data_IF_737245911698
#
_entry.id   IF_737245911698
#
_cell.length_a   1.000
_cell.length_b   1.000
_cell.length_c   1.000
_cell.angle_alpha   90.00
_cell.angle_beta   90.00
_cell.angle_gamma   90.00
#
_symmetry.space_group_name_H-M   'P 1'
#
loop_
_entity.id
_entity.type
_entity.pdbx_description
1 polymer ?
#
# COMPACT_ATOMS: atom_id res chain seq x y z
N UNK A 1 -23.23 -13.52 12.93
CA UNK A 1 -22.49 -12.61 11.62
C UNK A 1 -22.17 -11.26 12.18
N UNK A 2 -20.78 -10.86 11.82
CA UNK A 2 -20.11 -9.38 12.46
C UNK A 2 -21.09 -8.62 11.82
N UNK A 3 -22.00 -8.11 12.05
CA UNK A 3 -22.26 -6.77 11.74
C UNK A 3 -21.61 -5.29 11.29
N UNK A 4 -21.05 -4.95 10.00
CA UNK A 4 -20.42 -4.14 9.87
C UNK A 4 -21.40 -2.93 10.22
N UNK A 5 -20.92 -2.07 11.19
CA UNK A 5 -22.07 -0.94 11.08
C UNK A 5 -22.11 -0.19 10.40
N UNK A 6 -20.65 0.19 9.16
CA UNK A 6 -20.66 1.07 8.58
C UNK A 6 -20.71 0.60 7.07
N UNK A 7 -21.05 1.66 6.03
CA UNK A 7 -21.05 1.11 4.30
C UNK A 7 -19.61 0.65 4.16
N UNK A 8 -19.14 0.16 2.78
CA UNK A 8 -18.20 0.51 2.10
C UNK A 8 -17.01 1.59 1.74
N UNK A 9 -18.27 2.61 1.82
CA UNK A 9 -17.89 4.00 1.06
C UNK A 9 -17.08 4.58 2.71
N UNK A 10 -18.02 4.30 3.53
CA UNK A 10 -17.23 5.16 4.76
C UNK A 10 -16.17 4.87 5.32
N UNK A 11 -15.81 3.25 5.02
CA UNK A 11 -14.80 2.49 5.14
C UNK A 11 -13.57 3.19 4.14
N UNK A 12 -13.89 3.20 3.19
CA UNK A 12 -12.83 3.33 2.35
C UNK A 12 -12.26 5.27 2.23
N UNK A 13 -13.27 5.73 2.69
CA UNK A 13 -13.33 7.58 3.42
C UNK A 13 -12.23 7.47 4.48
N UNK A 14 -12.71 6.60 5.63
CA UNK A 14 -12.16 6.68 6.59
C UNK A 14 -9.70 6.49 6.50
N UNK A 15 -10.32 5.00 5.36
CA UNK A 15 -8.74 4.52 5.35
C UNK A 15 -7.96 5.43 4.21
N UNK A 16 -8.81 6.02 3.41
CA UNK A 16 -8.06 7.21 2.74
C UNK A 16 -7.55 8.39 3.02
N UNK A 17 -8.75 9.07 4.04
CA UNK A 17 -8.05 9.92 4.70
C UNK A 17 -6.98 9.97 5.59
N UNK A 18 -6.38 8.73 6.28
CA UNK A 18 -5.45 8.25 7.40
C UNK A 18 -4.17 8.32 6.20
N UNK A 19 -4.58 7.40 5.30
CA UNK A 19 -3.41 7.33 3.94
C UNK A 19 -2.81 8.69 3.62
N UNK A 20 -3.80 9.67 3.06
CA UNK A 20 -3.16 10.51 2.78
C UNK A 20 -2.45 11.48 3.93
N UNK A 21 -3.19 11.35 4.96
CA UNK A 21 -2.66 12.12 6.32
C UNK A 21 -0.93 11.47 6.62
N UNK A 22 -1.12 10.47 6.63
CA UNK A 22 -0.14 10.02 6.65
C UNK A 22 1.27 10.21 5.66
N UNK A 23 0.94 10.25 4.21
CA UNK A 23 1.77 10.44 3.21
C UNK A 23 2.45 11.82 3.05
N UNK A 24 1.53 12.80 3.87
CA UNK A 24 1.92 13.67 3.62
C UNK A 24 2.39 14.16 4.69
N UNK A 25 2.57 13.69 5.96
CA UNK A 25 3.64 13.89 6.95
C UNK A 25 5.05 13.39 6.66
N UNK A 26 4.69 11.98 6.20
CA UNK A 26 6.19 11.12 6.41
C UNK A 26 6.70 11.12 4.82
N UNK A 27 6.22 10.93 3.86
CA UNK A 27 6.99 10.87 2.23
C UNK A 27 7.07 12.35 1.78
N UNK A 28 8.31 12.65 1.51
CA UNK A 28 8.89 13.95 1.26
C UNK A 28 8.10 13.97 -0.14
N UNK A 29 8.04 13.46 -1.11
CA UNK A 29 7.26 13.61 -2.34
C UNK A 29 5.95 14.53 -1.92
N UNK A 30 5.56 13.72 -0.89
CA UNK A 30 3.42 14.01 -0.69
C UNK A 30 3.64 15.24 0.68
N UNK A 31 4.71 16.19 1.24
CA UNK A 31 4.75 16.98 2.04
C UNK A 31 4.11 18.20 1.93
N UNK A 32 4.46 18.58 0.62
CA UNK A 32 3.94 20.15 0.16
C UNK A 32 2.88 19.90 -0.79
N UNK A 33 2.18 18.43 -1.16
CA UNK A 33 1.13 18.18 -2.38
C UNK A 33 -0.33 17.64 -1.67
N UNK A 34 0.03 17.33 -0.07
CA UNK A 34 -1.35 17.04 0.48
C UNK A 34 -1.83 18.46 1.43
N UNK A 35 -2.54 19.05 1.09
CA UNK A 35 -3.30 19.29 2.23
C UNK A 35 -4.01 18.70 3.20
N UNK A 36 -3.73 18.94 4.32
CA UNK A 36 -4.74 17.54 5.56
C UNK A 36 -5.93 18.28 5.65
N UNK A 37 -6.66 19.46 5.57
CA UNK A 37 -8.00 20.14 5.39
C UNK A 37 -8.44 19.59 4.22
N UNK A 38 -7.80 19.19 3.52
CA UNK A 38 -9.12 18.89 2.23
C UNK A 38 -8.67 17.49 2.31
N UNK A 39 -7.93 16.91 2.65
CA UNK A 39 -7.53 15.20 3.16
C UNK A 39 -8.86 15.08 4.20
N UNK A 40 -8.90 15.61 4.98
CA UNK A 40 -10.33 15.33 5.97
C UNK A 40 -11.51 15.33 5.51
N UNK A 41 -11.64 16.36 4.98
CA UNK A 41 -13.37 16.96 4.27
C UNK A 41 -13.51 16.18 3.31
N UNK A 42 -12.94 16.23 2.45
CA UNK A 42 -12.71 15.55 0.59
C UNK A 42 -11.36 14.43 0.32
N UNK A 43 -11.20 13.35 1.09
CA UNK A 43 -10.21 12.56 0.69
C UNK A 43 -10.29 12.56 -0.71
N UNK A 44 -11.29 12.38 -1.41
CA UNK A 44 -11.78 11.95 -2.80
C UNK A 44 -11.12 12.73 -3.64
N UNK A 45 -11.48 14.64 -3.32
CA UNK A 45 -10.77 15.63 -3.90
C UNK A 45 -8.98 15.75 -3.53
N UNK A 46 -8.78 15.70 -2.73
CA UNK A 46 -7.39 15.50 -2.69
C UNK A 46 -6.65 14.59 -3.37
N UNK A 47 -7.05 12.95 -3.02
CA UNK A 47 -6.31 12.32 -4.00
C UNK A 47 -6.16 12.47 -5.74
N UNK A 48 -7.25 13.22 -6.06
CA UNK A 48 -7.63 13.55 -7.19
C UNK A 48 -6.36 14.90 -7.57
N UNK A 49 -6.28 15.66 -6.98
CA UNK A 49 -4.93 16.66 -7.06
C UNK A 49 -3.67 16.14 -7.46
N UNK A 50 -3.69 15.07 -7.01
CA UNK A 50 -2.24 14.40 -6.55
C UNK A 50 -1.55 13.89 -7.85
N UNK A 51 -0.77 13.99 -8.43
CA UNK A 51 0.05 13.92 -9.81
C UNK A 51 0.16 11.54 -9.66
N UNK A 52 -0.03 10.74 -10.91
CA UNK A 52 0.02 9.85 -11.13
C UNK A 52 1.39 9.45 -11.38
N UNK A 53 1.63 8.76 -9.76
CA UNK A 53 3.10 8.18 -9.71
C UNK A 53 3.76 7.11 -11.26
N UNK A 54 4.65 7.06 -11.11
CA UNK A 54 5.17 6.27 -12.53
C UNK A 54 5.80 5.19 -12.38
N UNK A 55 6.16 4.21 -12.48
CA UNK A 55 7.26 3.34 -12.19
C UNK A 55 8.20 3.91 -12.05
N UNK A 56 8.99 4.36 -13.11
CA UNK A 56 10.34 4.96 -13.76
C UNK A 56 10.55 6.03 -12.31
N UNK A 57 9.45 6.79 -10.99
CA UNK A 57 9.78 7.47 -10.63
C UNK A 57 10.28 6.84 -9.29
N UNK A 58 10.00 5.27 -9.14
CA UNK A 58 9.73 4.42 -8.16
C UNK A 58 11.64 3.87 -8.02
N UNK A 59 12.02 4.07 -9.11
CA UNK A 59 13.31 3.31 -9.24
C UNK A 59 14.62 4.25 -9.01
N UNK A 60 15.78 3.24 -8.30
CA UNK A 60 17.13 3.81 -8.17
C UNK A 60 17.03 4.61 -6.91
N UNK A 61 17.57 6.04 -6.98
CA UNK A 61 17.35 7.08 -6.12
C UNK A 61 16.48 8.16 -6.34
N UNK A 62 15.52 7.90 -7.11
CA UNK A 62 14.64 8.62 -7.62
C UNK A 62 12.94 8.43 -6.52
N UNK A 63 13.44 6.83 -5.97
CA UNK A 63 12.52 6.11 -5.16
C UNK A 63 12.40 6.76 -3.52
N UNK A 64 13.89 7.51 -3.27
CA UNK A 64 14.19 7.90 -2.11
C UNK A 64 13.25 9.09 -1.32
N UNK A 65 12.61 9.99 -2.16
CA UNK A 65 11.73 11.00 -2.41
C UNK A 65 10.41 10.42 -2.24
N UNK A 66 10.05 9.24 -2.31
CA UNK A 66 8.89 8.64 -2.53
C UNK A 66 8.82 7.46 -1.63
N UNK A 67 9.91 7.12 -0.89
CA UNK A 67 9.95 6.44 0.29
C UNK A 67 9.60 7.12 2.18
N UNK A 68 8.43 6.65 2.84
CA UNK A 68 7.92 6.44 3.92
C UNK A 68 9.56 7.34 4.95
N UNK A 69 9.47 8.23 5.70
CA UNK A 69 11.05 8.60 6.68
C UNK A 69 10.08 7.63 7.74
N UNK A 70 9.08 7.23 7.61
CA UNK A 70 8.15 6.70 9.67
C UNK A 70 8.59 5.16 9.04
N UNK A 71 9.18 4.79 9.31
CA UNK A 71 9.81 3.75 9.06
C UNK A 71 10.11 2.54 10.64
N UNK A 72 9.13 2.03 10.73
CA UNK A 72 8.68 1.25 12.06
C UNK A 72 9.81 -0.12 12.07
N UNK A 73 9.93 -0.76 13.03
CA UNK A 73 10.35 -2.03 13.10
C UNK A 73 11.80 -2.74 11.86
N UNK A 74 11.06 -3.92 11.71
CA UNK A 74 12.06 -4.43 10.35
C UNK A 74 11.60 -4.05 8.81
N UNK A 75 12.17 -4.04 8.04
CA UNK A 75 11.84 -3.59 6.86
C UNK A 75 12.36 -4.75 5.88
N UNK A 76 11.60 -5.59 5.02
CA UNK A 76 11.54 -6.74 4.25
C UNK A 76 12.17 -5.79 2.98
N UNK A 77 12.90 -6.02 1.66
CA UNK A 77 13.23 -5.65 0.46
C UNK A 77 12.32 -6.87 -0.42
N UNK A 78 11.64 -6.32 -1.45
CA UNK A 78 11.34 -7.27 -2.59
C UNK A 78 12.03 -6.43 -3.99
N UNK A 79 12.53 -7.11 -4.59
CA UNK A 79 12.79 -6.82 -5.72
C UNK A 79 12.09 -7.90 -7.13
N UNK A 80 11.30 -6.46 -7.72
CA UNK A 80 11.03 -7.41 -9.08
C UNK A 80 12.09 -7.59 -10.21
N UNK A 81 12.54 -8.60 -10.66
CA UNK A 81 12.91 -9.08 -11.90
C UNK A 81 12.31 -9.36 -12.93
N UNK A 82 12.70 -8.05 -13.64
CA UNK A 82 12.35 -7.70 -15.02
C UNK A 82 13.32 -7.26 -16.37
N UNK A 83 12.91 -7.18 -17.53
CA UNK A 83 14.22 -7.06 -18.38
C UNK A 83 14.41 -5.96 -19.26
N UNK A 84 14.37 -4.72 -18.00
CA UNK A 84 14.73 -3.20 -18.63
C UNK A 84 15.88 -3.00 -17.92
N UNK A 85 16.35 -3.66 -17.23
CA UNK A 85 18.16 -3.39 -16.50
C UNK A 85 17.80 -2.67 -14.99
N UNK A 86 16.80 -2.13 -14.67
CA UNK A 86 16.88 -1.39 -13.64
C UNK A 86 15.36 -2.18 -12.68
N UNK A 87 15.88 -2.85 -11.76
CA UNK A 87 14.84 -3.16 -10.72
C UNK A 87 13.96 -2.31 -10.14
N UNK A 88 12.47 -2.71 -9.30
CA UNK A 88 11.69 -2.14 -9.05
C UNK A 88 12.33 -2.77 -7.46
N UNK A 89 12.75 -1.94 -6.49
CA UNK A 89 12.26 -2.31 -4.88
C UNK A 89 11.45 -2.01 -4.02
N UNK A 90 10.89 -2.09 -3.52
CA UNK A 90 9.62 -1.78 -2.63
C UNK A 90 10.12 -2.51 -1.03
N UNK A 91 9.62 -1.85 -0.06
CA UNK A 91 10.60 -1.84 1.24
C UNK A 91 8.92 -2.43 1.96
N UNK A 92 9.04 -3.41 2.57
CA UNK A 92 7.72 -3.55 2.80
C UNK A 92 8.19 -3.80 5.09
N UNK A 93 7.21 -3.25 5.82
CA UNK A 93 7.04 -3.48 6.83
C UNK A 93 6.59 -4.65 7.26
N UNK A 94 6.67 -4.78 9.02
CA UNK A 94 5.83 -6.10 9.59
C UNK A 94 4.42 -5.54 8.96
N UNK A 95 3.59 -4.82 9.41
CA UNK A 95 2.04 -4.20 9.64
C UNK A 95 1.73 -4.70 7.55
N UNK A 96 2.12 -4.55 6.64
CA UNK A 96 2.19 -5.17 5.19
C UNK A 96 2.11 -6.50 5.33
N UNK A 97 3.04 -6.98 5.57
CA UNK A 97 3.29 -8.55 6.04
C UNK A 97 2.47 -9.56 6.39
N UNK A 98 1.94 -8.50 7.71
CA UNK A 98 0.13 -9.22 8.40
C UNK A 98 -1.13 -9.24 6.92
N UNK A 99 -1.14 -8.10 6.72
CA UNK A 99 -2.00 -7.36 5.57
C UNK A 99 -1.75 -8.33 4.56
N UNK A 100 -0.66 -8.51 3.83
CA UNK A 100 -0.83 -9.89 3.20
C UNK A 100 -0.43 -11.08 2.97
N UNK A 101 -0.30 -11.29 4.10
CA UNK A 101 -0.73 -12.96 4.57
C UNK A 101 -2.00 -13.17 4.97
N UNK A 102 -2.59 -12.18 5.59
CA UNK A 102 -4.15 -12.51 5.89
C UNK A 102 -5.08 -12.42 4.57
N UNK A 103 -4.75 -11.34 3.41
CA UNK A 103 -5.60 -10.89 2.58
C UNK A 103 -5.14 -12.50 1.78
N UNK A 104 -4.50 -13.25 1.63
CA UNK A 104 -3.97 -13.99 0.63
C UNK A 104 -4.43 -15.27 1.50
N UNK A 105 -4.62 -15.68 2.48
CA UNK A 105 -5.53 -17.10 3.38
C UNK A 105 -6.63 -16.45 3.09
N UNK A 106 -7.49 -15.14 3.19
CA UNK A 106 -8.61 -14.97 2.87
C UNK A 106 -9.32 -15.23 1.65
N UNK A 107 -8.51 -14.82 0.70
CA UNK A 107 -8.77 -15.53 -1.11
C UNK A 107 -8.52 -16.81 -1.03
N UNK A 108 -7.63 -17.72 -0.46
CA UNK A 108 -7.61 -18.99 -0.45
C UNK A 108 -8.86 -19.80 0.13
N UNK A 109 -9.07 -19.36 0.80
CA UNK A 109 -10.20 -19.79 1.95
C UNK A 109 -11.48 -19.86 0.92
N UNK A 110 -11.83 -18.46 0.38
CA UNK A 110 -12.94 -18.41 -0.70
C UNK A 110 -12.78 -19.23 -1.90
N UNK A 111 -11.41 -19.61 -1.99
CA UNK A 111 -11.30 -20.57 -3.47
C UNK A 111 -11.46 -22.84 -2.80
N UNK A 112 -11.79 -22.39 -1.67
CA UNK A 112 -11.91 -23.86 -1.23
C UNK A 112 -11.01 -24.38 -0.12
N UNK A 113 -9.95 -23.92 -0.25
CA UNK A 113 -8.96 -23.94 0.68
C UNK A 113 -8.25 -23.39 2.06
N UNK A 114 -8.21 -24.83 2.75
CA UNK A 114 -7.94 -24.60 4.35
C UNK A 114 -7.16 -25.22 4.85
N UNK A 115 -6.51 -24.51 5.78
CA UNK A 115 -4.98 -24.70 6.78
C UNK A 115 -4.79 -25.98 6.90
N UNK A 116 -3.73 -26.54 6.37
CA UNK A 116 -3.93 -28.01 6.53
C UNK A 116 -3.51 -28.64 4.94
N UNK A 117 -4.53 -27.97 4.04
CA UNK A 117 -4.51 -28.49 2.86
C UNK A 117 -2.96 -28.34 1.68
N UNK A 118 -2.70 -29.08 1.07
CA UNK A 118 -1.54 -28.93 0.29
C UNK A 118 -1.80 -27.53 -1.37
N UNK A 119 -0.68 -26.98 -0.72
CA UNK A 119 -0.91 -26.09 -2.13
C UNK A 119 0.42 -26.05 -2.83
N UNK A 120 0.24 -26.54 -4.73
CA UNK A 120 1.17 -26.67 -5.44
C UNK A 120 1.43 -25.25 -5.90
N UNK A 121 2.56 -24.57 -5.98
CA UNK A 121 2.56 -23.34 -6.50
C UNK A 121 3.55 -23.31 -7.78
N UNK A 122 3.22 -23.07 -8.95
CA UNK A 122 3.91 -23.36 -10.49
C UNK A 122 4.15 -22.03 -10.80
N UNK A 123 5.13 -21.73 -11.24
CA UNK A 123 6.28 -20.50 -11.41
C UNK A 123 6.80 -21.01 -13.16
N UNK A 124 6.90 -20.18 -14.19
CA UNK A 124 7.36 -19.89 -15.53
C UNK A 124 7.32 -19.00 -16.15
#
# INVERSE_FOLDING_TARGET
MARFRTGAADVVRARLTDLLLHAGRTVPFYRNRIDPDLAKSDPFEALRALPIVKRWDLMGERARDRTSQDTLGTLRSMTTSGTTGEPLTVLMDSGYEDWNTASLLLFRSWAGWRPGDSILRIWG
#
